data_IF_183973703350
#
_entry.id   IF_183973703350
#
_cell.length_a   1.000
_cell.length_b   1.000
_cell.length_c   1.000
_cell.angle_alpha   90.00
_cell.angle_beta   90.00
_cell.angle_gamma   90.00
#
_symmetry.space_group_name_H-M   'P 1'
#
loop_
_entity.id
_entity.type
_entity.pdbx_description
1 polymer ?
#
# COMPACT_ATOMS: atom_id res chain seq x y z
N UNK A 1 -14.46 -31.61 -12.66
CA UNK A 1 -15.36 -31.12 -11.90
C UNK A 1 -14.26 -30.89 -10.55
N UNK A 2 -14.10 -29.20 -10.25
CA UNK A 2 -13.42 -28.87 -9.33
C UNK A 2 -13.95 -29.32 -7.91
N UNK A 3 -13.67 -29.67 -7.04
CA UNK A 3 -14.10 -30.02 -5.59
C UNK A 3 -13.67 -28.99 -4.54
N UNK A 4 -14.22 -29.59 -3.20
CA UNK A 4 -13.89 -28.52 -1.94
C UNK A 4 -12.42 -28.41 -2.19
N UNK A 5 -11.52 -29.21 -2.34
CA UNK A 5 -9.98 -29.03 -1.97
C UNK A 5 -9.21 -27.63 -2.89
N UNK A 6 -10.12 -27.65 -4.27
CA UNK A 6 -9.87 -26.47 -5.42
C UNK A 6 -10.90 -25.11 -4.82
N UNK A 7 -11.57 -25.60 -3.92
CA UNK A 7 -11.75 -24.19 -3.14
C UNK A 7 -10.90 -23.18 -1.93
N UNK A 8 -10.53 -24.48 -1.75
CA UNK A 8 -9.44 -24.13 -0.33
C UNK A 8 -8.45 -23.52 -0.55
N UNK A 9 -7.95 -24.17 -1.82
CA UNK A 9 -6.50 -23.94 -2.65
C UNK A 9 -6.99 -22.06 -2.91
N UNK A 10 -7.99 -22.00 -3.60
CA UNK A 10 -8.65 -20.69 -4.04
C UNK A 10 -8.41 -19.87 -2.68
N UNK A 11 -9.27 -20.00 -2.20
CA UNK A 11 -9.16 -19.34 -0.61
C UNK A 11 -7.93 -18.89 0.26
N UNK A 12 -7.21 -19.87 0.63
CA UNK A 12 -5.18 -19.66 0.63
C UNK A 12 -4.28 -18.40 -0.03
N UNK A 13 -5.17 -19.04 -1.61
CA UNK A 13 -4.45 -17.40 -2.27
C UNK A 13 -4.66 -16.17 -2.06
N UNK A 14 -6.27 -16.48 -2.05
CA UNK A 14 -7.06 -14.88 -1.58
C UNK A 14 -6.48 -14.05 -0.43
N UNK A 15 -6.72 -15.11 0.44
CA UNK A 15 -6.19 -14.86 2.00
C UNK A 15 -4.80 -14.55 1.86
N UNK A 16 -3.76 -15.04 1.16
CA UNK A 16 -2.46 -14.68 1.14
C UNK A 16 -2.52 -12.88 0.29
N UNK A 17 -3.54 -12.83 -0.67
CA UNK A 17 -3.68 -11.40 -1.34
C UNK A 17 -4.08 -10.31 -0.62
N UNK A 18 -5.29 -11.04 0.19
CA UNK A 18 -6.18 -10.04 1.15
C UNK A 18 -4.75 -9.49 2.28
N UNK A 19 -4.17 -10.03 2.56
CA UNK A 19 -3.26 -9.74 3.44
C UNK A 19 -2.01 -8.34 2.96
N UNK A 20 -1.57 -8.73 2.27
CA UNK A 20 -0.60 -7.93 1.22
C UNK A 20 -1.38 -6.75 0.33
N UNK A 21 -2.57 -6.85 0.06
CA UNK A 21 -2.89 -5.75 -0.18
C UNK A 21 -3.75 -4.47 0.85
N UNK A 22 -3.95 -5.12 2.46
CA UNK A 22 -4.38 -4.58 4.06
C UNK A 22 -2.94 -3.93 4.06
N UNK A 23 -1.36 -4.69 3.74
CA UNK A 23 -0.19 -3.81 4.68
C UNK A 23 0.20 -2.63 3.25
N UNK A 24 -0.21 -3.03 2.06
CA UNK A 24 -0.40 -1.70 1.09
C UNK A 24 -1.32 -0.69 1.80
N UNK A 25 -2.56 -0.78 1.67
CA UNK A 25 -3.03 0.43 2.77
C UNK A 25 -2.71 1.16 3.77
N UNK A 26 -2.01 0.21 4.74
CA UNK A 26 -1.47 1.01 5.97
C UNK A 26 -0.18 1.36 5.52
N UNK A 27 0.37 0.81 4.67
CA UNK A 27 1.98 1.48 4.57
C UNK A 27 1.78 2.96 3.88
N UNK A 28 0.11 3.27 3.14
CA UNK A 28 0.41 4.42 2.69
C UNK A 28 -0.21 5.43 3.78
N UNK A 29 -0.84 4.77 4.47
CA UNK A 29 -1.12 5.36 5.96
C UNK A 29 -0.52 6.07 6.86
N UNK A 30 0.25 5.23 6.69
CA UNK A 30 1.52 5.53 8.12
C UNK A 30 2.35 6.90 7.32
N UNK A 31 2.91 7.00 6.45
CA UNK A 31 3.77 7.82 5.55
C UNK A 31 2.72 9.72 5.78
N UNK A 32 1.07 9.33 5.88
CA UNK A 32 0.48 10.41 5.91
C UNK A 32 0.58 10.62 7.75
N UNK A 33 0.82 9.87 8.38
CA UNK A 33 0.20 9.81 9.70
C UNK A 33 1.54 10.47 10.50
N UNK A 34 2.62 10.27 9.89
CA UNK A 34 4.07 10.63 10.89
C UNK A 34 4.24 12.16 11.47
N UNK A 35 3.33 13.07 11.20
CA UNK A 35 3.28 14.12 11.42
C UNK A 35 2.43 15.07 12.65
N UNK A 36 1.80 13.80 13.37
CA UNK A 36 1.28 14.55 14.45
C UNK A 36 2.82 14.75 15.81
N UNK A 37 2.68 16.24 16.19
CA UNK A 37 3.70 16.63 17.36
C UNK A 37 3.30 16.05 18.75
N UNK A 38 4.37 15.26 18.85
CA UNK A 38 4.16 14.59 20.65
C UNK A 38 4.99 15.62 20.79
N UNK A 39 4.00 16.56 22.06
CA UNK A 39 4.76 17.34 22.78
C UNK A 39 5.81 16.89 23.95
N UNK A 40 6.72 17.41 24.52
CA UNK A 40 7.19 17.16 25.56
C UNK A 40 6.99 18.19 26.33
N UNK A 41 6.74 18.09 27.78
CA UNK A 41 6.09 18.77 28.87
C UNK A 41 7.48 19.81 29.19
N UNK A 42 7.22 21.08 29.35
CA UNK A 42 8.09 22.35 29.79
C UNK A 42 8.59 22.36 31.33
N UNK A 43 10.07 23.06 31.27
CA UNK A 43 9.72 23.62 32.97
C UNK A 43 9.98 22.84 33.59
N UNK A 44 11.16 23.29 34.61
CA UNK A 44 12.16 24.04 34.80
C UNK A 44 13.55 23.73 35.70
N UNK A 45 14.27 24.73 36.17
CA UNK A 45 15.28 24.92 36.75
C UNK A 45 16.58 24.61 36.17
N UNK A 46 17.55 25.04 36.32
CA UNK A 46 18.29 26.85 36.82
C UNK A 46 19.57 26.33 36.89
N UNK A 47 20.41 27.11 36.49
CA UNK A 47 22.10 27.90 37.58
C UNK A 47 23.55 26.49 37.66
N UNK A 48 24.17 27.08 37.59
CA UNK A 48 25.82 27.02 37.85
C UNK A 48 26.25 26.19 37.36
N UNK A 49 27.73 25.97 37.01
CA UNK A 49 29.00 26.70 37.13
C UNK A 49 30.17 26.95 36.56
N UNK A 50 30.76 27.27 36.42
CA UNK A 50 32.53 27.14 36.16
C UNK A 50 33.18 26.01 34.76
N UNK A 51 34.04 26.31 34.08
CA UNK A 51 35.21 26.68 34.33
C UNK A 51 36.46 26.03 33.93
N UNK A 52 36.62 25.25 32.97
CA UNK A 52 38.03 25.08 33.26
C UNK A 52 38.91 25.59 31.36
N UNK A 53 39.85 27.03 31.39
CA UNK A 53 40.85 26.71 30.55
C UNK A 53 41.57 25.84 30.93
N UNK A 54 42.27 25.03 29.80
CA UNK A 54 43.83 24.64 29.60
C UNK A 54 44.06 24.62 27.89
N UNK A 55 45.20 25.10 27.80
CA UNK A 55 46.11 25.45 26.81
C UNK A 55 46.53 24.32 26.39
N UNK A 56 47.30 23.50 25.16
CA UNK A 56 48.11 22.85 24.44
C UNK A 56 47.81 22.29 23.53
N UNK A 57 48.73 22.99 21.99
CA UNK A 57 49.56 23.30 21.72
C UNK A 57 50.03 22.33 21.04
N UNK A 58 50.63 22.11 19.60
CA UNK A 58 51.31 21.36 18.34
C UNK A 58 51.20 22.67 17.42
N UNK A 59 51.98 23.33 16.91
CA UNK A 59 52.79 23.17 16.30
C UNK A 59 53.00 21.89 14.53
N UNK A 60 53.47 22.72 13.59
CA UNK A 60 54.13 22.81 11.62
C UNK A 60 53.78 23.83 11.17
N UNK A 61 54.42 24.89 10.92
CA UNK A 61 55.21 25.16 10.03
C UNK A 61 55.41 24.55 8.46
N UNK A 62 55.18 24.37 7.89
CA UNK A 62 55.91 25.84 6.77
C UNK A 62 55.42 25.89 5.52
N UNK A 63 55.34 26.59 4.27
CA UNK A 63 55.47 27.16 3.40
C UNK A 63 55.07 28.79 3.15
N UNK A 64 56.15 29.52 2.48
CA UNK A 64 55.29 30.84 1.80
C UNK A 64 55.73 30.50 0.30
N UNK A 65 54.88 30.98 -0.58
CA UNK A 65 54.79 31.45 -1.36
C UNK A 65 54.12 32.40 -1.89
N UNK A 66 54.63 33.79 -2.73
CA UNK A 66 54.45 34.88 -2.58
C UNK A 66 53.10 35.31 -3.80
N UNK A 67 52.92 36.39 -3.89
CA UNK A 67 51.99 37.14 -5.38
C UNK A 67 50.62 37.93 -4.83
N UNK A 68 50.96 39.28 -4.35
CA UNK A 68 50.84 40.53 -4.82
C UNK A 68 49.22 40.68 -4.92
N UNK A 69 49.10 41.81 -4.68
CA UNK A 69 47.08 42.61 -4.11
C UNK A 69 46.75 42.80 -5.48
N UNK A 70 45.60 42.86 -4.87
CA UNK A 70 44.26 44.03 -5.35
C UNK A 70 43.24 43.77 -4.51
N UNK A 71 42.22 44.74 -3.99
CA UNK A 71 41.12 44.32 -2.63
C UNK A 71 40.24 44.89 -3.99
N UNK A 72 38.60 44.60 -4.03
CA UNK A 72 37.08 44.91 -4.04
C UNK A 72 36.06 44.07 -4.24
N UNK A 73 35.23 43.46 -3.83
CA UNK A 73 34.13 44.18 -3.12
C UNK A 73 33.05 42.98 -2.02
N UNK A 74 32.09 44.27 -1.15
CA UNK A 74 31.24 42.87 -0.50
C UNK A 74 29.53 42.38 -1.05
N UNK A 75 29.83 41.16 -1.42
CA UNK A 75 28.65 40.73 -2.27
C UNK A 75 28.32 39.14 -0.93
N UNK A 76 27.54 39.52 -0.21
CA UNK A 76 26.29 38.99 0.23
C UNK A 76 26.32 37.05 0.08
N UNK A 77 25.72 36.88 1.52
CA UNK A 77 26.54 35.33 1.75
C UNK A 77 25.17 34.21 0.87
N UNK A 78 25.59 33.72 0.24
CA UNK A 78 25.17 32.07 -0.29
C UNK A 78 23.93 32.06 0.28
N UNK A 79 22.54 32.17 -0.06
CA UNK A 79 21.48 31.57 1.01
C UNK A 79 21.96 29.73 0.53
N UNK A 80 22.29 28.91 1.91
CA UNK A 80 22.30 27.67 2.59
C UNK A 80 20.74 27.65 1.95
N UNK A 81 20.58 26.51 0.77
CA UNK A 81 19.09 26.29 0.59
C UNK A 81 18.93 25.12 1.91
N UNK A 82 17.83 26.36 2.52
CA UNK A 82 17.26 26.19 3.33
C UNK A 82 16.20 24.79 2.72
N UNK A 83 16.65 23.76 3.15
CA UNK A 83 15.46 22.20 3.33
C UNK A 83 14.45 22.71 3.60
N UNK A 84 13.47 23.03 2.73
CA UNK A 84 11.92 23.77 3.08
C UNK A 84 11.71 22.93 3.91
N UNK A 85 11.21 23.38 5.40
CA UNK A 85 10.50 22.55 6.53
C UNK A 85 8.65 21.99 5.45
N UNK A 86 8.66 21.05 6.08
CA UNK A 86 7.15 20.64 6.05
C UNK A 86 6.39 21.20 5.23
N UNK A 87 6.28 21.30 4.38
CA UNK A 87 5.21 20.71 2.86
C UNK A 87 4.36 19.94 3.58
N UNK A 88 3.39 20.12 3.55
CA UNK A 88 2.27 18.92 3.99
C UNK A 88 1.83 18.41 2.52
N UNK A 89 1.93 17.22 1.63
CA UNK A 89 1.83 16.88 0.62
C UNK A 89 0.30 16.41 0.45
N UNK A 90 -0.14 17.63 -0.05
CA UNK A 90 -1.75 17.34 -0.49
C UNK A 90 -1.86 16.20 -1.30
N UNK A 91 -2.77 15.01 -1.05
CA UNK A 91 -3.16 14.39 -2.10
C UNK A 91 -3.41 14.94 -3.57
N UNK A 92 -2.77 14.06 -4.66
CA UNK A 92 -3.65 14.67 -5.52
C UNK A 92 -5.03 13.63 -5.79
N UNK A 93 -5.52 14.13 -6.83
CA UNK A 93 -6.91 13.24 -7.45
C UNK A 93 -6.38 12.03 -7.65
N UNK A 94 -5.39 12.36 -8.17
CA UNK A 94 -4.81 10.61 -9.09
C UNK A 94 -4.58 9.77 -7.91
N UNK A 95 -3.93 10.04 -6.79
CA UNK A 95 -3.61 9.67 -5.45
C UNK A 95 -4.56 9.21 -4.83
N UNK A 96 -5.88 10.01 -4.38
CA UNK A 96 -7.13 9.56 -4.03
C UNK A 96 -7.80 8.77 -5.21
N UNK A 97 -8.16 8.51 -6.30
CA UNK A 97 -8.52 7.93 -6.70
C UNK A 97 -7.68 6.50 -6.88
N UNK A 98 -6.41 6.07 -6.77
CA UNK A 98 -5.83 5.19 -6.87
C UNK A 98 -6.14 4.95 -5.36
N UNK A 99 -6.54 5.01 -3.99
CA UNK A 99 -6.79 4.65 -3.19
C UNK A 99 -7.86 4.59 -2.90
N UNK A 100 -8.75 5.13 -3.31
CA UNK A 100 -10.47 4.72 -3.95
C UNK A 100 -10.34 3.17 -4.24
N UNK A 101 -9.64 3.13 -5.86
CA UNK A 101 -9.33 1.48 -6.28
C UNK A 101 -9.23 0.71 -4.92
N UNK A 102 -7.79 1.30 -4.87
CA UNK A 102 -7.23 0.27 -4.24
C UNK A 102 -8.40 -0.38 -2.79
N UNK A 103 -8.80 0.47 -2.05
CA UNK A 103 -10.03 -0.13 -1.21
C UNK A 103 -10.79 -0.85 -1.51
N UNK A 104 -11.44 -0.37 -2.56
CA UNK A 104 -12.15 -1.51 -3.25
C UNK A 104 -12.16 -2.52 -3.78
N UNK A 105 -10.54 -2.97 -4.10
CA UNK A 105 -10.08 -4.40 -4.32
C UNK A 105 -9.96 -5.10 -3.02
N UNK A 106 -9.88 -4.50 -2.16
CA UNK A 106 -9.39 -4.97 -0.88
C UNK A 106 -11.29 -5.07 -0.01
N UNK A 107 -12.10 -4.30 -0.30
CA UNK A 107 -13.66 -4.67 0.18
C UNK A 107 -13.94 -6.03 -0.91
N UNK A 108 -13.61 -5.67 -2.04
CA UNK A 108 -14.39 -6.80 -2.64
C UNK A 108 -13.51 -8.44 -2.43
N UNK A 109 -12.39 -8.15 -2.25
CA UNK A 109 -11.19 -9.45 -2.06
C UNK A 109 -11.71 -9.85 -0.29
N UNK A 110 -12.09 -9.29 0.49
CA UNK A 110 -13.10 -10.16 2.07
C UNK A 110 -13.56 -10.38 1.44
N UNK A 111 -15.07 -9.55 0.70
CA UNK A 111 -16.39 -10.16 0.62
C UNK A 111 -16.55 -11.55 0.11
N UNK A 112 -14.89 -11.47 -1.02
CA UNK A 112 -15.17 -12.86 -1.60
C UNK A 112 -14.51 -13.50 -0.60
N UNK A 113 -14.16 -13.63 -0.34
CA UNK A 113 -13.16 -14.99 1.08
C UNK A 113 -14.65 -15.05 1.66
N UNK A 114 -15.38 -14.37 2.26
CA UNK A 114 -16.65 -14.27 2.44
C UNK A 114 -17.47 -14.92 2.47
N UNK A 115 -18.04 -14.78 1.13
CA UNK A 115 -19.00 -15.33 0.26
C UNK A 115 -18.52 -17.08 0.19
N UNK A 116 -16.82 -17.21 -0.06
CA UNK A 116 -16.42 -18.55 -0.62
C UNK A 116 -16.63 -19.68 0.45
N UNK A 117 -16.56 -19.09 1.32
CA UNK A 117 -16.75 -19.20 3.05
C UNK A 117 -17.64 -19.77 3.34
N UNK A 118 -18.43 -18.61 3.59
CA UNK A 118 -19.81 -19.12 4.38
C UNK A 118 -20.95 -19.73 2.90
N UNK A 119 -20.99 -19.47 2.00
CA UNK A 119 -22.06 -19.77 0.92
C UNK A 119 -21.30 -20.88 -0.21
N UNK A 120 -20.26 -20.74 -0.64
CA UNK A 120 -19.81 -21.37 -1.52
C UNK A 120 -19.52 -22.71 -0.73
N UNK A 121 -18.75 -22.89 -0.24
CA UNK A 121 -18.26 -23.87 0.60
C UNK A 121 -18.81 -25.02 0.76
N UNK A 122 -19.68 -24.75 1.47
CA UNK A 122 -21.37 -25.69 1.77
C UNK A 122 -21.80 -26.26 0.26
N UNK A 123 -22.14 -25.43 -0.42
CA UNK A 123 -22.82 -25.64 -2.17
C UNK A 123 -21.35 -26.61 -2.88
N UNK A 124 -19.93 -26.34 -2.39
CA UNK A 124 -19.61 -27.29 -3.65
C UNK A 124 -19.30 -28.39 -2.88
N UNK A 125 -19.22 -28.69 -1.27
CA UNK A 125 -19.28 -29.95 -1.00
C UNK A 125 -20.60 -30.49 -1.35
N UNK A 126 -21.85 -30.00 -1.78
CA UNK A 126 -22.83 -30.66 -2.16
C UNK A 126 -23.24 -30.81 -3.59
N UNK A 127 -22.72 -30.08 -4.52
CA UNK A 127 -22.67 -30.25 -5.58
C UNK A 127 -21.28 -29.44 -6.51
N UNK A 128 -20.24 -30.65 -6.52
CA UNK A 128 -19.20 -30.22 -7.55
C UNK A 128 -19.64 -29.10 -8.34
N UNK A 129 -18.23 -27.76 -8.75
CA UNK A 129 -18.73 -26.78 -9.81
C UNK A 129 -17.73 -26.79 -10.17
N UNK A 130 -17.43 -25.79 -11.64
CA UNK A 130 -15.97 -25.57 -12.15
C UNK A 130 -15.97 -24.51 -11.60
N UNK A 131 -14.36 -24.43 -11.06
CA UNK A 131 -13.59 -23.34 -10.21
C UNK A 131 -12.05 -23.73 -10.89
N UNK A 132 -11.78 -21.84 -11.11
CA UNK A 132 -10.24 -21.81 -11.73
C UNK A 132 -9.72 -21.31 -10.50
N UNK A 133 -8.84 -22.09 -9.82
CA UNK A 133 -7.97 -21.52 -8.46
C UNK A 133 -6.57 -20.73 -8.86
N UNK A 134 -5.98 -21.09 -10.08
CA UNK A 134 -5.33 -20.38 -11.01
C UNK A 134 -5.33 -19.15 -10.84
N UNK A 135 -6.85 -18.27 -11.30
CA UNK A 135 -6.78 -17.37 -11.25
C UNK A 135 -6.20 -16.60 -10.16
N UNK A 136 -7.19 -17.32 -8.62
CA UNK A 136 -6.57 -16.66 -7.48
C UNK A 136 -4.78 -16.79 -7.07
N UNK A 137 -3.94 -17.96 -7.96
CA UNK A 137 -2.85 -17.76 -7.54
C UNK A 137 -2.13 -16.48 -8.46
N UNK A 138 -2.62 -16.05 -9.33
CA UNK A 138 -2.63 -15.25 -10.81
C UNK A 138 -2.90 -14.10 -9.51
N UNK A 139 -3.68 -13.85 -8.90
CA UNK A 139 -4.39 -12.96 -8.59
C UNK A 139 -3.03 -12.29 -7.02
N UNK A 140 -2.92 -13.27 -6.60
CA UNK A 140 -2.23 -13.35 -5.14
C UNK A 140 -0.80 -12.63 -5.91
N UNK A 141 -0.57 -13.10 -7.13
CA UNK A 141 1.44 -12.85 -7.41
C UNK A 141 0.99 -11.24 -7.84
N UNK A 142 -0.10 -10.92 -8.83
CA UNK A 142 -0.21 -9.47 -9.06
C UNK A 142 0.08 -8.50 -7.80
N UNK A 143 -0.45 -8.90 -6.50
CA UNK A 143 -0.49 -8.59 -5.16
C UNK A 143 0.68 -8.26 -4.58
N UNK A 144 1.23 -9.58 -5.01
CA UNK A 144 2.71 -9.69 -4.47
C UNK A 144 3.63 -8.69 -5.03
N UNK A 145 3.43 -8.77 -6.39
CA UNK A 145 4.33 -7.68 -7.09
C UNK A 145 4.28 -6.11 -7.08
N UNK A 146 2.65 -6.03 -6.83
CA UNK A 146 2.75 -4.90 -6.47
C UNK A 146 2.87 -4.04 -5.20
N UNK A 147 3.24 -4.91 -4.20
CA UNK A 147 4.01 -5.02 -2.55
C UNK A 147 5.28 -4.42 -3.26
N UNK A 148 6.15 -4.83 -4.06
CA UNK A 148 7.36 -4.60 -4.01
C UNK A 148 7.43 -3.24 -5.13
N UNK A 149 6.59 -2.65 -5.68
CA UNK A 149 6.59 -1.53 -6.36
C UNK A 149 5.32 -0.68 -5.87
N UNK A 150 6.64 0.07 -4.96
CA UNK A 150 5.70 0.78 -3.81
C UNK A 150 5.30 2.15 -4.25
N UNK A 151 6.21 2.56 -5.66
CA UNK A 151 5.34 3.95 -6.19
C UNK A 151 5.13 4.01 -7.77
N UNK A 152 4.65 5.31 -8.33
CA UNK A 152 4.51 5.01 -9.86
C UNK A 152 4.17 4.57 -10.58
N UNK A 153 3.94 4.34 -12.17
CA UNK A 153 3.26 4.17 -12.78
C UNK A 153 2.88 2.51 -12.65
N UNK A 154 4.24 1.81 -12.29
CA UNK A 154 3.72 0.48 -12.25
C UNK A 154 2.87 -0.46 -11.00
N UNK A 155 3.10 0.38 -10.45
CA UNK A 155 1.80 0.52 -9.62
C UNK A 155 0.79 0.47 -9.23
N UNK A 156 0.29 1.38 -10.27
CA UNK A 156 -0.58 1.72 -10.72
C UNK A 156 -1.72 0.58 -12.16
N UNK A 157 -0.11 0.11 -12.54
CA UNK A 157 -0.28 -1.20 -13.40
C UNK A 157 -1.02 -2.27 -12.94
N UNK A 158 -0.15 -2.41 -12.03
CA UNK A 158 -0.50 -3.55 -11.43
C UNK A 158 -1.66 -4.09 -10.83
N UNK A 159 -2.37 -2.61 -9.63
CA UNK A 159 -3.74 -1.87 -9.53
C UNK A 159 -4.52 -2.55 -10.92
N UNK A 160 -4.79 -1.96 -11.68
CA UNK A 160 -5.32 -2.67 -12.61
C UNK A 160 -5.38 -3.97 -13.02
N UNK A 161 -4.01 -4.51 -13.12
CA UNK A 161 -4.42 -5.89 -13.51
C UNK A 161 -5.17 -6.82 -12.35
N UNK A 162 -5.00 -6.44 -10.99
CA UNK A 162 -5.16 -6.72 -9.82
C UNK A 162 -7.01 -6.63 -9.97
N UNK A 163 -7.46 -5.76 -10.27
CA UNK A 163 -8.69 -5.69 -10.21
C UNK A 163 -9.29 -6.31 -11.93
N UNK A 164 -9.00 -5.96 -12.50
CA UNK A 164 -9.41 -6.88 -13.64
C UNK A 164 -8.88 -8.02 -13.50
N UNK A 165 -8.22 -9.01 -12.99
CA UNK A 165 -8.06 -10.23 -12.92
C UNK A 165 -9.34 -11.02 -11.96
N UNK A 166 -9.31 -9.99 -10.04
CA UNK A 166 -10.63 -10.20 -9.61
C UNK A 166 -11.55 -10.34 -9.81
N UNK A 167 -11.86 -9.01 -11.15
CA UNK A 167 -13.11 -9.00 -11.53
C UNK A 167 -13.47 -10.39 -12.84
N UNK A 168 -12.85 -11.16 -13.09
CA UNK A 168 -12.35 -12.48 -13.80
C UNK A 168 -13.08 -13.63 -13.38
N UNK A 169 -12.56 -13.11 -11.64
CA UNK A 169 -12.24 -15.04 -10.55
C UNK A 169 -14.29 -14.43 -10.45
N UNK A 170 -14.73 -13.19 -9.77
CA UNK A 170 -15.83 -13.04 -9.47
C UNK A 170 -17.25 -13.82 -11.28
N UNK A 171 -16.53 -12.89 -12.25
CA UNK A 171 -17.59 -13.44 -13.56
C UNK A 171 -17.47 -14.60 -13.34
N UNK A 172 -16.06 -15.84 -13.70
CA UNK A 172 -16.37 -16.74 -13.72
C UNK A 172 -17.70 -17.69 -12.63
N UNK A 173 -16.98 -17.24 -11.54
CA UNK A 173 -18.04 -17.71 -10.21
C UNK A 173 -19.80 -17.82 -10.93
N UNK A 174 -19.79 -16.59 -11.01
CA UNK A 174 -21.56 -16.16 -11.02
C UNK A 174 -22.13 -16.96 -12.53
N UNK A 175 -20.58 -17.24 -13.27
CA UNK A 175 -21.24 -18.08 -14.89
C UNK A 175 -21.26 -19.51 -14.30
N UNK A 176 -20.15 -20.14 -13.81
CA UNK A 176 -20.50 -21.43 -12.93
C UNK A 176 -21.90 -21.73 -12.30
N UNK A 177 -22.19 -20.80 -11.69
CA UNK A 177 -23.37 -20.95 -10.85
C UNK A 177 -24.57 -20.89 -11.52
N UNK A 178 -24.25 -19.82 -12.72
CA UNK A 178 -25.73 -19.84 -13.46
C UNK A 178 -26.56 -21.11 -13.66
N UNK A 179 -25.70 -21.87 -14.32
CA UNK A 179 -26.12 -23.54 -14.70
C UNK A 179 -27.03 -24.33 -13.69
N UNK A 180 -27.06 -23.91 -12.62
CA UNK A 180 -27.90 -24.19 -11.56
C UNK A 180 -29.53 -23.34 -11.00
N UNK A 181 -29.97 -23.33 -11.69
CA UNK A 181 -31.42 -22.57 -11.10
C UNK A 181 -32.21 -22.75 -9.80
N UNK A 182 -31.41 -23.62 -9.00
CA UNK A 182 -31.73 -24.13 -7.63
C UNK A 182 -31.96 -22.71 -6.59
N UNK A 183 -33.00 -22.63 -5.36
CA UNK A 183 -32.82 -21.63 -4.73
C UNK A 183 -31.69 -21.72 -3.39
N UNK A 184 -31.07 -22.31 -3.52
CA UNK A 184 -29.34 -22.27 -2.56
C UNK A 184 -28.70 -21.82 -3.32
N UNK A 185 -28.60 -21.54 -4.69
CA UNK A 185 -27.62 -20.86 -5.28
C UNK A 185 -27.77 -19.43 -5.49
N UNK A 186 -29.46 -18.64 -5.34
CA UNK A 186 -29.73 -17.12 -5.67
C UNK A 186 -28.76 -16.69 -4.57
N UNK A 187 -29.13 -16.58 -3.27
CA UNK A 187 -27.99 -15.88 -2.44
C UNK A 187 -26.85 -15.77 -2.99
N UNK A 188 -25.94 -16.58 -3.07
CA UNK A 188 -24.78 -16.59 -3.43
C UNK A 188 -24.35 -15.93 -4.97
N UNK A 189 -25.19 -16.17 -5.95
CA UNK A 189 -25.09 -15.29 -7.41
C UNK A 189 -25.55 -13.75 -6.78
N UNK A 190 -26.50 -13.73 -5.81
CA UNK A 190 -26.84 -12.22 -5.80
C UNK A 190 -25.58 -11.49 -5.02
N UNK A 191 -25.09 -12.03 -3.83
CA UNK A 191 -23.61 -11.98 -3.51
C UNK A 191 -22.43 -11.41 -4.31
N UNK A 192 -21.68 -12.48 -5.09
CA UNK A 192 -21.33 -12.22 -6.27
C UNK A 192 -21.51 -11.13 -7.12
N UNK A 193 -22.93 -10.80 -7.46
CA UNK A 193 -23.12 -9.61 -8.19
C UNK A 193 -23.13 -8.31 -7.72
N UNK A 194 -23.35 -8.55 -6.60
CA UNK A 194 -22.50 -7.25 -5.64
C UNK A 194 -21.24 -6.99 -5.23
N UNK A 195 -20.56 -8.22 -5.57
CA UNK A 195 -19.20 -7.63 -5.38
C UNK A 195 -18.40 -6.93 -6.46
N UNK A 196 -19.43 -7.80 -7.83
CA UNK A 196 -18.69 -6.82 -8.66
C UNK A 196 -19.31 -5.56 -8.70
N UNK A 197 -20.78 -5.57 -8.94
CA UNK A 197 -21.01 -3.89 -8.81
C UNK A 197 -20.33 -3.00 -8.07
N UNK A 198 -19.73 -3.42 -7.15
CA UNK A 198 -19.21 -2.44 -6.05
C UNK A 198 -17.52 -2.24 -6.54
N UNK A 199 -17.26 -3.22 -7.05
CA UNK A 199 -15.86 -2.93 -7.54
C UNK A 199 -15.65 -2.19 -9.18
N UNK A 200 -16.54 -2.11 -9.73
CA UNK A 200 -16.59 -1.67 -10.76
C UNK A 200 -17.94 -0.06 -10.56
N UNK A 201 -18.02 -0.15 -9.62
CA UNK A 201 -18.67 1.59 -9.77
C UNK A 201 -17.05 2.67 -10.12
N UNK A 202 -17.36 3.79 -10.06
CA UNK A 202 -16.36 5.07 -10.37
C UNK A 202 -16.47 6.23 -9.62
#
# INVERSE_FOLDING_TARGET
MAGPAALLESLEHQTGALHTLQLLCRGKEAATASHLPLSPPHLDQAWELEEERKALGKTSEEDEESGDLTPLSPGEPRPHRLSQPGLVRNETLREMALRSKLSRVVDATLRLIEVEQTLLLPLIQQHPFPLHPKDSIEFRNICSHMALQREGQQFEKDLHEAHQCLKTIIEKLIWSLAVFPSEPYIPVQSALRQILQNLLAV
#
